data_IF_224093352489
#
_entry.id   IF_224093352489
#
_cell.length_a   1.000
_cell.length_b   1.000
_cell.length_c   1.000
_cell.angle_alpha   90.00
_cell.angle_beta   90.00
_cell.angle_gamma   90.00
#
_symmetry.space_group_name_H-M   'P 1'
#
loop_
_entity.id
_entity.type
_entity.pdbx_description
1 polymer ?
#
# COMPACT_ATOMS: atom_id res chain seq x y z
N UNK A 1 3.95 -37.67 -22.12
CA UNK A 1 4.72 -36.34 -21.57
C UNK A 1 3.71 -35.29 -20.76
N UNK A 2 2.52 -35.01 -19.81
CA UNK A 2 1.76 -34.20 -20.62
C UNK A 2 1.26 -33.54 -19.14
N UNK A 3 2.17 -33.28 -18.25
CA UNK A 3 2.01 -32.81 -17.12
C UNK A 3 2.50 -31.49 -16.55
N UNK A 4 2.16 -30.11 -17.54
CA UNK A 4 2.82 -28.99 -16.90
C UNK A 4 1.10 -28.09 -17.23
N UNK A 5 0.84 -28.52 -16.86
CA UNK A 5 -0.76 -27.67 -16.58
C UNK A 5 -0.56 -27.33 -15.08
N UNK A 6 0.25 -26.18 -14.53
CA UNK A 6 0.26 -25.43 -13.55
C UNK A 6 -1.23 -25.24 -13.53
N UNK A 7 -1.69 -26.16 -12.06
CA UNK A 7 -3.42 -25.62 -11.88
C UNK A 7 -3.41 -24.13 -11.84
N UNK A 8 -4.16 -23.63 -12.71
CA UNK A 8 -4.66 -22.46 -12.80
C UNK A 8 -5.15 -22.22 -11.10
N UNK A 9 -4.43 -21.06 -10.96
CA UNK A 9 -4.24 -20.91 -9.39
C UNK A 9 -5.55 -20.25 -8.77
N UNK A 10 -6.05 -21.65 -8.03
CA UNK A 10 -7.59 -21.03 -7.77
C UNK A 10 -7.67 -19.57 -7.05
N UNK A 11 -8.40 -19.27 -8.28
CA UNK A 11 -9.03 -17.67 -8.41
C UNK A 11 -9.61 -17.38 -6.64
N UNK A 12 -9.03 -16.89 -5.80
CA UNK A 12 -9.33 -16.47 -4.61
C UNK A 12 -10.33 -15.58 -4.40
N UNK A 13 -11.62 -16.18 -4.63
CA UNK A 13 -12.77 -15.48 -4.70
C UNK A 13 -13.10 -14.59 -3.53
N UNK A 14 -12.24 -13.33 -3.20
CA UNK A 14 -12.49 -12.53 -2.14
C UNK A 14 -13.25 -11.39 -2.56
N UNK A 15 -13.58 -10.95 -3.66
CA UNK A 15 -15.00 -10.44 -4.10
C UNK A 15 -15.83 -10.86 -4.65
N UNK A 16 -16.71 -11.35 -4.26
CA UNK A 16 -17.85 -11.89 -5.23
C UNK A 16 -18.49 -11.19 -5.62
N UNK A 17 -19.27 -11.41 -7.02
CA UNK A 17 -19.69 -10.41 -8.13
C UNK A 17 -21.02 -10.09 -7.44
N UNK A 18 -22.00 -10.45 -6.22
CA UNK A 18 -22.54 -9.82 -5.38
C UNK A 18 -22.19 -8.72 -4.51
N UNK A 19 -21.60 -8.97 -4.14
CA UNK A 19 -20.86 -8.38 -3.03
C UNK A 19 -19.91 -7.02 -3.56
N UNK A 20 -19.71 -7.00 -5.03
CA UNK A 20 -19.40 -6.13 -5.94
C UNK A 20 -19.87 -4.63 -6.27
N UNK A 21 -21.17 -6.02 -6.46
CA UNK A 21 -22.40 -4.77 -7.16
C UNK A 21 -23.09 -4.23 -5.66
N UNK A 22 -23.11 -4.58 -4.82
CA UNK A 22 -23.86 -3.81 -3.60
C UNK A 22 -22.65 -3.00 -3.05
N UNK A 23 -21.46 -2.98 -3.43
CA UNK A 23 -20.50 -1.76 -3.41
C UNK A 23 -20.06 -0.89 -4.02
N UNK A 24 -20.87 -0.91 -5.65
CA UNK A 24 -20.76 -0.32 -6.57
C UNK A 24 -22.29 0.55 -6.49
N UNK A 25 -23.10 -0.14 -5.85
CA UNK A 25 -24.63 1.03 -5.53
C UNK A 25 -24.54 1.34 -4.35
N UNK A 26 -23.51 1.27 -3.47
CA UNK A 26 -23.20 1.92 -1.95
C UNK A 26 -22.68 3.76 -2.86
N UNK A 27 -22.12 3.78 -3.84
CA UNK A 27 -20.91 4.73 -4.37
C UNK A 27 -22.39 5.70 -5.53
N UNK A 28 -23.04 4.71 -6.18
CA UNK A 28 -23.60 5.38 -7.12
C UNK A 28 -24.85 3.69 -7.41
N UNK A 29 -26.24 4.78 -6.58
CA UNK A 29 -27.61 3.46 -6.94
C UNK A 29 -27.62 3.07 -8.29
N UNK A 30 -27.42 4.08 -9.51
CA UNK A 30 -27.72 3.42 -10.67
C UNK A 30 -26.85 3.44 -11.33
N UNK A 31 -25.28 2.58 -11.05
CA UNK A 31 -24.60 1.95 -11.55
C UNK A 31 -24.28 0.51 -11.55
N UNK A 32 -24.81 0.30 -12.69
CA UNK A 32 -25.00 -1.08 -13.11
C UNK A 32 -23.11 -1.58 -14.06
N UNK A 33 -22.45 -2.40 -13.78
CA UNK A 33 -21.35 -3.23 -13.55
C UNK A 33 -21.39 -4.35 -15.11
N UNK A 34 -21.12 -4.60 -15.49
CA UNK A 34 -20.69 -5.28 -16.61
C UNK A 34 -20.33 -6.46 -16.51
N UNK A 35 -20.03 -7.63 -17.15
CA UNK A 35 -19.53 -8.71 -16.71
C UNK A 35 -17.69 -9.16 -16.63
N UNK A 36 -17.70 -8.03 -17.82
CA UNK A 36 -16.27 -7.79 -18.11
C UNK A 36 -15.84 -6.72 -17.24
N UNK A 37 -16.02 -5.76 -17.20
CA UNK A 37 -15.58 -4.63 -15.67
C UNK A 37 -15.56 -5.12 -14.16
N UNK A 38 -16.58 -6.06 -14.06
CA UNK A 38 -16.70 -6.95 -13.04
C UNK A 38 -15.21 -8.00 -13.18
N UNK A 39 -15.14 -8.70 -13.88
CA UNK A 39 -14.24 -9.53 -13.84
C UNK A 39 -12.98 -9.10 -13.45
N UNK A 40 -12.62 -8.04 -14.30
CA UNK A 40 -11.37 -6.60 -14.10
C UNK A 40 -11.55 -6.14 -12.40
N UNK A 41 -12.27 -6.04 -12.15
CA UNK A 41 -12.50 -4.91 -10.81
C UNK A 41 -12.52 -6.22 -10.02
N UNK A 42 -12.73 -7.74 -9.73
CA UNK A 42 -12.17 -9.29 -9.04
C UNK A 42 -10.24 -9.37 -9.48
N UNK A 43 -9.68 -9.26 -10.33
CA UNK A 43 -8.58 -9.58 -10.87
C UNK A 43 -7.60 -8.51 -9.57
N UNK A 44 -8.24 -7.09 -10.02
CA UNK A 44 -7.12 -6.49 -8.92
C UNK A 44 -7.56 -6.56 -7.48
N UNK A 45 -8.84 -6.88 -7.02
CA UNK A 45 -9.03 -6.95 -5.67
C UNK A 45 -8.50 -8.09 -5.12
N UNK A 46 -8.14 -9.31 -6.17
CA UNK A 46 -7.52 -10.78 -5.86
C UNK A 46 -5.99 -10.19 -5.57
N UNK A 47 -5.55 -9.44 -6.48
CA UNK A 47 -3.91 -8.96 -6.54
C UNK A 47 -3.92 -8.05 -5.47
N UNK A 48 -5.08 -6.99 -5.34
CA UNK A 48 -4.50 -6.17 -3.81
C UNK A 48 -4.71 -6.82 -2.20
N UNK A 49 -5.30 -8.29 -2.27
CA UNK A 49 -5.21 -8.66 -1.05
C UNK A 49 -3.86 -9.53 -1.04
N UNK A 50 -3.71 -10.25 -2.23
CA UNK A 50 -1.93 -10.71 -2.31
C UNK A 50 -0.99 -9.95 -2.00
N UNK A 51 -1.11 -8.97 -2.59
CA UNK A 51 0.06 -7.88 -2.79
C UNK A 51 0.37 -7.31 -1.41
N UNK A 52 -0.97 -7.42 -0.80
CA UNK A 52 -1.24 -6.69 0.69
C UNK A 52 -0.54 -7.65 1.76
N UNK A 53 -1.16 -8.78 1.60
CA UNK A 53 -0.58 -9.78 2.60
C UNK A 53 0.71 -10.33 2.10
N UNK A 54 1.41 -9.92 1.49
CA UNK A 54 2.63 -10.46 1.13
C UNK A 54 3.62 -9.80 1.49
N UNK A 55 3.20 -8.46 1.28
CA UNK A 55 4.22 -7.09 2.07
C UNK A 55 4.34 -7.16 3.81
N UNK A 56 3.06 -7.29 4.01
CA UNK A 56 2.57 -7.39 5.42
C UNK A 56 3.67 -8.60 5.94
N UNK A 57 3.62 -9.22 5.55
CA UNK A 57 4.38 -11.03 6.19
C UNK A 57 5.66 -10.40 5.47
N UNK A 58 6.04 -9.64 4.91
CA UNK A 58 7.51 -8.94 4.66
C UNK A 58 8.02 -8.29 5.95
N UNK A 59 6.74 -7.85 6.39
CA UNK A 59 7.05 -6.30 7.37
C UNK A 59 7.52 -7.49 8.96
N UNK A 60 6.06 -8.14 9.11
CA UNK A 60 6.52 -9.51 10.26
C UNK A 60 7.69 -9.97 10.37
N UNK A 61 8.46 -10.77 9.30
CA UNK A 61 9.50 -11.23 9.53
C UNK A 61 10.80 -9.88 9.75
N UNK A 62 10.76 -8.53 8.97
CA UNK A 62 11.64 -7.90 8.99
C UNK A 62 12.09 -7.33 10.50
N UNK A 63 10.79 -7.36 11.35
CA UNK A 63 11.03 -7.28 13.35
C UNK A 63 11.01 -8.24 13.77
N UNK A 64 11.37 -9.12 13.16
CA UNK A 64 11.78 -11.22 13.28
C UNK A 64 10.51 -11.49 14.13
N UNK A 65 9.40 -11.28 13.58
CA UNK A 65 8.05 -11.74 14.33
C UNK A 65 8.06 -13.17 13.58
N UNK A 66 6.98 -13.75 13.65
CA UNK A 66 6.42 -15.27 13.09
C UNK A 66 4.80 -14.98 12.62
N UNK A 67 4.34 -13.98 13.67
CA UNK A 67 2.72 -13.53 13.86
C UNK A 67 3.05 -12.12 13.33
N UNK A 68 1.92 -12.43 12.01
CA UNK A 68 1.17 -11.10 11.61
C UNK A 68 0.33 -10.10 12.35
N UNK A 69 0.40 -8.93 12.50
CA UNK A 69 -0.37 -8.24 13.11
C UNK A 69 -0.62 -7.10 12.49
N UNK A 70 -2.36 -6.34 13.11
CA UNK A 70 -2.41 -5.60 12.45
C UNK A 70 -1.21 -4.52 11.53
N UNK A 71 -0.67 -3.84 12.67
CA UNK A 71 0.04 -2.64 12.30
C UNK A 71 0.93 -2.96 11.14
N UNK A 72 1.59 -4.34 10.67
CA UNK A 72 2.43 -4.56 9.35
C UNK A 72 0.84 -4.39 8.33
N UNK A 73 -0.34 -5.01 8.48
CA UNK A 73 -1.01 -4.44 7.32
C UNK A 73 -1.00 -3.26 7.31
N UNK A 74 -1.62 -2.18 8.52
CA UNK A 74 -1.29 -0.87 8.41
C UNK A 74 -0.62 -0.04 7.51
N UNK A 75 0.74 -0.19 8.15
CA UNK A 75 1.90 -0.12 6.97
C UNK A 75 1.87 0.06 5.71
N UNK A 76 1.29 -1.47 5.37
CA UNK A 76 1.46 -1.81 4.38
C UNK A 76 0.50 -1.33 3.05
N UNK A 77 -0.52 -0.99 3.62
CA UNK A 77 -1.63 -0.06 3.17
C UNK A 77 -1.29 1.48 3.31
N UNK A 78 -0.59 2.15 3.82
CA UNK A 78 -0.07 3.33 4.08
C UNK A 78 1.13 3.79 2.89
N UNK A 79 2.01 2.65 2.72
CA UNK A 79 3.02 2.86 1.74
C UNK A 79 2.55 2.74 0.74
N UNK A 80 2.09 1.69 0.09
CA UNK A 80 1.25 1.31 -1.06
C UNK A 80 0.41 1.79 -1.26
N UNK A 81 -0.67 2.41 -1.06
CA UNK A 81 -2.21 2.43 -1.61
C UNK A 81 -2.34 3.60 -0.91
N UNK A 82 -1.28 4.35 0.49
CA UNK A 82 -1.74 5.63 0.96
C UNK A 82 -3.22 5.49 1.64
N UNK A 83 -3.50 4.46 2.08
CA UNK A 83 -4.66 4.09 2.86
C UNK A 83 -3.95 4.14 4.22
N UNK A 84 -5.41 4.43 5.00
CA UNK A 84 -5.40 4.63 6.42
C UNK A 84 -6.52 4.07 6.99
N UNK A 85 -7.00 2.93 8.03
CA UNK A 85 -7.83 2.23 8.28
C UNK A 85 -8.13 2.80 10.23
N UNK A 86 -9.10 3.51 9.81
CA UNK A 86 -9.72 4.49 11.52
C UNK A 86 -9.54 3.17 12.40
N UNK A 87 -9.11 3.01 13.77
CA UNK A 87 -8.98 2.38 14.60
C UNK A 87 -8.30 0.64 14.47
N UNK A 88 -7.37 0.79 13.67
CA UNK A 88 -6.51 -0.43 13.49
C UNK A 88 -5.37 0.30 13.39
N UNK A 89 -4.60 -0.58 13.92
CA UNK A 89 -2.93 0.35 14.31
C UNK A 89 -3.10 1.31 15.16
N UNK A 90 -2.15 1.16 16.44
CA UNK A 90 -2.22 2.66 17.27
C UNK A 90 -2.19 3.78 16.95
N UNK A 91 -3.41 4.08 17.35
CA UNK A 91 -3.97 5.75 17.18
C UNK A 91 -2.87 6.79 17.62
N UNK A 92 -1.82 6.48 17.99
CA UNK A 92 -0.79 7.28 18.92
C UNK A 92 0.35 7.24 18.14
N UNK A 93 1.13 6.13 17.66
CA UNK A 93 2.34 5.77 17.67
C UNK A 93 3.17 5.71 16.30
N UNK A 94 2.86 5.97 14.98
CA UNK A 94 3.26 6.68 14.11
C UNK A 94 4.21 8.16 14.50
N UNK A 95 5.20 7.53 15.24
CA UNK A 95 6.01 8.80 15.75
C UNK A 95 5.95 9.54 14.24
N UNK A 96 5.63 11.03 14.46
CA UNK A 96 6.31 11.83 13.57
C UNK A 96 7.47 11.66 12.71
N UNK A 97 7.32 11.65 11.11
CA UNK A 97 8.61 11.73 10.96
C UNK A 97 9.42 12.78 11.41
N UNK A 98 10.64 11.80 11.82
CA UNK A 98 11.53 12.33 12.41
C UNK A 98 12.40 13.11 11.71
N UNK A 99 11.64 14.81 11.92
CA UNK A 99 12.25 15.63 10.55
C UNK A 99 13.67 14.54 10.19
N UNK A 100 14.16 14.70 9.42
CA UNK A 100 15.32 14.07 9.40
C UNK A 100 16.28 15.03 9.57
N UNK A 101 17.04 14.78 10.79
CA UNK A 101 18.07 15.51 10.99
C UNK A 101 18.88 16.00 10.49
N UNK A 102 18.80 16.80 9.83
CA UNK A 102 19.98 17.63 8.62
C UNK A 102 21.65 17.62 9.18
N UNK A 103 22.20 16.71 8.52
CA UNK A 103 23.47 16.74 9.06
C UNK A 103 24.20 17.96 8.97
N UNK A 104 25.04 17.80 9.91
CA UNK A 104 26.19 18.83 9.67
C UNK A 104 26.24 19.23 8.36
N UNK A 105 27.17 18.16 7.78
CA UNK A 105 27.57 18.22 6.24
C UNK A 105 26.68 18.98 5.31
N UNK A 106 25.48 18.48 5.46
CA UNK A 106 24.63 19.02 4.33
C UNK A 106 24.30 20.62 4.88
N UNK A 107 23.91 20.84 6.61
CA UNK A 107 23.78 22.34 6.41
C UNK A 107 25.29 23.17 6.60
N UNK A 108 26.20 22.75 6.05
CA UNK A 108 27.13 23.08 5.79
C UNK A 108 27.25 23.52 4.01
N UNK A 109 27.17 22.61 3.14
CA UNK A 109 26.89 22.25 1.71
C UNK A 109 25.60 23.14 1.84
N UNK A 110 24.55 22.88 2.52
CA UNK A 110 23.51 24.37 1.65
C UNK A 110 23.55 25.39 2.30
N UNK A 111 24.45 25.84 2.97
CA UNK A 111 25.11 26.91 3.47
C UNK A 111 26.33 27.96 2.11
N UNK A 112 27.26 26.85 1.70
CA UNK A 112 27.88 27.40 0.54
C UNK A 112 27.25 27.14 -0.47
N UNK A 113 26.22 26.48 -1.18
CA UNK A 113 25.50 26.98 -2.44
C UNK A 113 24.88 28.08 -2.27
N UNK A 114 24.17 28.40 -0.91
CA UNK A 114 23.59 29.83 -0.83
C UNK A 114 24.30 30.58 -1.03
N UNK A 115 25.88 31.08 -0.18
CA UNK A 115 26.70 31.93 -0.46
C UNK A 115 27.38 31.76 -2.03
N UNK A 116 27.28 31.25 -2.48
CA UNK A 116 27.73 30.81 -4.23
C UNK A 116 26.79 31.68 -4.76
N UNK A 117 25.55 31.12 -4.56
CA UNK A 117 24.34 32.17 -5.37
C UNK A 117 24.36 33.41 -5.55
N UNK A 118 24.69 33.51 -4.46
CA UNK A 118 24.59 35.10 -3.91
C UNK A 118 25.80 35.82 -4.09
N UNK A 119 26.64 35.46 -4.46
CA UNK A 119 27.65 36.12 -5.75
C UNK A 119 28.00 35.99 -7.05
N UNK A 120 26.97 35.03 -7.20
CA UNK A 120 26.67 34.83 -8.84
C UNK A 120 25.64 35.52 -9.29
N UNK A 121 24.90 36.36 -8.30
CA UNK A 121 23.81 37.14 -8.77
C UNK A 121 24.24 38.64 -8.68
N UNK A 122 25.35 39.03 -8.88
CA UNK A 122 26.02 40.34 -8.46
C UNK A 122 26.85 40.43 -9.85
#
# INVERSE_FOLDING_TARGET
>A
DSSLLTPMAERSDFLPSSRLQELATQIEPTLDLDNEAQSILQDVADDFVENVAAFACELAKHRESTTLEAKDIQLALEKNWNMRLPGVGDTTELKSIKKMSVTDAHRVRVQDVRKTKSLSNR
#
